data_IF_756231301767
#
_entry.id   IF_756231301767
#
_cell.length_a   1.000
_cell.length_b   1.000
_cell.length_c   1.000
_cell.angle_alpha   90.00
_cell.angle_beta   90.00
_cell.angle_gamma   90.00
#
_symmetry.space_group_name_H-M   'P 1'
#
loop_
_entity.id
_entity.type
_entity.pdbx_description
1 polymer ?
#
# COMPACT_ATOMS: atom_id res chain seq x y z
N UNK A 1 27.86 48.73 11.42
CA UNK A 1 27.17 46.99 11.42
C UNK A 1 26.32 47.67 10.24
N UNK A 2 26.86 46.63 9.40
CA UNK A 2 25.73 47.06 7.76
C UNK A 2 24.69 45.79 7.74
N UNK A 3 23.65 46.67 6.92
CA UNK A 3 22.73 46.13 6.92
C UNK A 3 22.83 44.46 6.20
N UNK A 4 23.66 44.14 5.43
CA UNK A 4 24.27 43.35 4.50
C UNK A 4 24.51 41.96 5.78
N UNK A 5 24.88 42.57 6.54
CA UNK A 5 25.45 40.94 7.74
C UNK A 5 24.35 40.90 8.51
N UNK A 6 23.23 41.67 8.70
CA UNK A 6 22.00 41.44 9.70
C UNK A 6 21.29 40.42 8.49
N UNK A 7 20.98 40.55 7.38
CA UNK A 7 20.15 39.82 6.38
C UNK A 7 21.16 38.38 6.23
N UNK A 8 22.30 38.41 6.45
CA UNK A 8 22.90 37.38 6.10
C UNK A 8 23.07 36.40 7.51
N UNK A 9 22.95 36.96 8.91
CA UNK A 9 22.40 35.81 9.96
C UNK A 9 21.35 35.58 9.95
N UNK A 10 20.50 36.90 9.72
CA UNK A 10 18.88 36.16 9.51
C UNK A 10 18.63 34.76 8.32
N UNK A 11 19.43 35.04 7.36
CA UNK A 11 19.25 33.86 6.32
C UNK A 11 19.88 32.73 6.86
N UNK A 12 20.95 32.83 7.42
CA UNK A 12 21.62 31.50 8.31
C UNK A 12 20.38 31.02 8.88
N UNK A 13 20.01 31.44 10.25
CA UNK A 13 18.83 31.30 11.14
C UNK A 13 17.89 30.76 10.59
N UNK A 14 17.30 31.44 9.43
CA UNK A 14 15.80 30.52 8.67
C UNK A 14 16.58 29.16 7.88
N UNK A 15 18.00 29.31 7.58
CA UNK A 15 17.93 27.79 6.42
C UNK A 15 18.43 26.82 7.95
N UNK A 16 18.82 26.75 9.15
CA UNK A 16 19.01 25.74 9.85
C UNK A 16 17.47 25.72 10.06
N UNK A 17 16.68 26.12 10.86
CA UNK A 17 15.23 25.73 11.08
C UNK A 17 14.75 25.31 10.20
N UNK A 18 14.77 25.63 9.24
CA UNK A 18 14.09 24.65 7.59
C UNK A 18 14.58 23.57 7.37
N UNK A 19 15.94 23.61 7.82
CA UNK A 19 16.75 22.54 7.60
C UNK A 19 16.55 21.08 8.68
N UNK A 20 15.98 21.99 9.71
CA UNK A 20 16.06 20.96 11.46
C UNK A 20 14.29 20.27 10.96
N UNK A 21 13.40 21.30 10.32
CA UNK A 21 11.86 20.88 10.35
C UNK A 21 12.34 19.85 9.21
N UNK A 22 12.79 19.34 8.23
CA UNK A 22 12.70 19.07 6.94
C UNK A 22 13.35 17.35 7.53
N UNK A 23 14.23 17.69 8.18
CA UNK A 23 15.00 16.33 9.28
C UNK A 23 13.35 15.89 9.90
N UNK A 24 13.22 16.59 10.48
CA UNK A 24 11.78 15.98 11.26
C UNK A 24 10.49 15.20 10.41
N UNK A 25 10.33 16.17 9.38
CA UNK A 25 9.12 15.46 8.53
C UNK A 25 9.96 14.16 7.63
N UNK A 26 11.32 14.04 7.55
CA UNK A 26 11.65 12.98 7.07
C UNK A 26 11.63 11.76 7.79
N UNK A 27 11.39 11.78 9.16
CA UNK A 27 11.49 10.80 10.24
C UNK A 27 10.46 9.48 10.46
N UNK A 28 9.30 9.81 9.13
CA UNK A 28 7.99 8.78 9.53
C UNK A 28 8.41 7.28 9.41
N UNK A 29 8.64 6.51 10.30
CA UNK A 29 8.74 5.33 9.80
C UNK A 29 7.38 5.04 8.55
N UNK A 30 8.47 4.85 7.54
CA UNK A 30 7.88 3.95 6.21
C UNK A 30 7.46 2.70 6.77
N UNK A 31 6.57 1.89 7.44
CA UNK A 31 6.23 0.85 7.92
C UNK A 31 5.86 0.19 5.98
N UNK A 32 6.76 0.51 5.36
CA UNK A 32 6.94 0.04 3.84
C UNK A 32 7.28 -1.61 3.82
N UNK A 33 7.01 -2.28 3.07
CA UNK A 33 7.89 -3.33 2.61
C UNK A 33 9.24 -3.59 2.06
N UNK A 34 10.04 -4.48 2.08
CA UNK A 34 11.20 -4.01 1.90
C UNK A 34 11.56 -4.04 0.48
N UNK A 35 11.27 -3.29 -0.58
CA UNK A 35 11.58 -3.77 -1.67
C UNK A 35 12.97 -3.07 -2.00
N UNK A 36 13.72 -3.73 -2.16
CA UNK A 36 14.87 -3.46 -2.96
C UNK A 36 15.13 -1.90 -3.97
N UNK A 37 14.21 -2.07 -5.10
CA UNK A 37 13.96 -1.08 -5.89
C UNK A 37 12.34 -1.02 -6.32
N UNK A 38 12.08 0.40 -6.70
CA UNK A 38 10.54 0.16 -6.81
C UNK A 38 10.07 0.15 -8.24
N UNK A 39 10.19 -1.50 -8.20
CA UNK A 39 9.69 -1.89 -9.33
C UNK A 39 8.91 -3.23 -9.20
N UNK A 40 8.31 -3.45 -10.37
CA UNK A 40 7.17 -4.55 -9.86
C UNK A 40 7.84 -5.83 -9.72
N UNK A 41 8.78 -6.36 -10.25
CA UNK A 41 9.33 -7.56 -9.10
C UNK A 41 9.88 -7.35 -8.18
N UNK A 42 10.64 -6.38 -7.57
CA UNK A 42 10.68 -6.08 -6.24
C UNK A 42 9.73 -6.18 -5.28
N UNK A 43 8.52 -5.59 -5.83
CA UNK A 43 7.49 -5.57 -4.94
C UNK A 43 6.91 -6.94 -4.84
N UNK A 44 6.77 -7.78 -5.74
CA UNK A 44 6.37 -9.58 -6.02
C UNK A 44 7.73 -9.89 -5.04
N UNK A 45 8.54 -9.97 -5.21
CA UNK A 45 9.64 -10.46 -3.97
C UNK A 45 9.39 -9.79 -3.07
N UNK A 46 9.14 -9.07 -2.53
CA UNK A 46 8.57 -8.50 -1.53
C UNK A 46 7.41 -8.88 -0.19
N UNK A 47 6.62 -9.13 -1.22
CA UNK A 47 5.56 -10.03 -0.99
C UNK A 47 5.29 -11.80 -0.74
N UNK A 48 6.21 -12.01 -1.80
CA UNK A 48 6.28 -13.58 -2.07
C UNK A 48 5.77 -14.30 -0.21
N UNK A 49 6.60 -13.77 1.12
CA UNK A 49 5.98 -14.37 1.83
C UNK A 49 4.72 -14.21 2.59
N UNK A 50 4.01 -13.17 2.33
CA UNK A 50 2.28 -13.65 2.15
C UNK A 50 1.69 -14.23 1.69
N UNK A 51 2.34 -14.69 0.24
CA UNK A 51 1.71 -16.00 -0.14
C UNK A 51 2.46 -16.97 -0.09
N UNK A 52 3.40 -17.25 0.43
CA UNK A 52 3.82 -18.59 1.14
C UNK A 52 2.49 -18.95 2.00
N UNK A 53 2.00 -17.82 2.54
CA UNK A 53 0.49 -18.61 3.61
C UNK A 53 -0.09 -18.83 3.16
N UNK A 54 -0.72 -19.23 1.96
CA UNK A 54 -2.15 -19.12 1.20
C UNK A 54 -2.52 -20.38 1.98
N UNK A 55 -2.88 -21.29 3.14
CA UNK A 55 -3.42 -22.12 3.73
C UNK A 55 -4.22 -21.33 4.82
N UNK A 56 -3.62 -19.94 4.87
CA UNK A 56 -4.47 -19.14 5.96
C UNK A 56 -5.09 -17.92 5.54
N UNK A 57 -6.35 -17.39 5.74
CA UNK A 57 -6.91 -16.49 5.64
C UNK A 57 -6.05 -14.63 5.79
N UNK A 58 -6.12 -13.86 5.21
CA UNK A 58 -5.20 -12.82 5.27
C UNK A 58 -6.21 -11.73 6.03
N UNK A 59 -6.18 -11.97 6.93
CA UNK A 59 -6.62 -11.09 8.42
C UNK A 59 -5.74 -10.19 9.08
N UNK A 60 -5.82 -9.36 9.48
CA UNK A 60 -4.86 -8.88 10.69
C UNK A 60 -5.61 -9.32 11.97
N UNK A 61 -7.18 -9.45 12.29
CA UNK A 61 -7.79 -9.86 13.44
C UNK A 61 -8.80 -10.85 13.07
N UNK A 62 -8.86 -11.97 13.88
CA UNK A 62 -9.20 -12.99 13.23
C UNK A 62 -11.06 -12.93 13.56
N UNK A 63 -11.47 -12.11 14.36
CA UNK A 63 -13.02 -11.60 14.85
C UNK A 63 -13.55 -11.25 13.37
N UNK A 64 -12.34 -10.25 12.53
CA UNK A 64 -12.62 -9.59 11.18
C UNK A 64 -13.11 -10.66 9.82
N UNK A 65 -14.39 -10.67 9.43
CA UNK A 65 -14.91 -11.93 8.25
C UNK A 65 -14.25 -11.61 6.73
N UNK A 66 -13.53 -12.39 6.54
CA UNK A 66 -12.86 -11.98 4.50
C UNK A 66 -14.43 -12.14 3.59
N UNK A 67 -14.77 -10.91 3.06
CA UNK A 67 -16.01 -10.63 2.42
C UNK A 67 -15.34 -11.05 1.06
N UNK A 68 -15.94 -11.96 0.17
CA UNK A 68 -15.81 -12.44 -1.09
C UNK A 68 -17.27 -11.81 -2.03
N UNK A 69 -17.24 -11.32 -2.75
CA UNK A 69 -18.29 -10.39 -3.51
C UNK A 69 -17.90 -11.76 -4.99
N UNK A 70 -19.15 -11.66 -5.45
CA UNK A 70 -19.20 -12.97 -6.64
C UNK A 70 -20.13 -12.48 -8.09
N UNK A 71 -19.84 -12.30 -9.05
CA UNK A 71 -20.24 -12.10 -9.93
C UNK A 71 -20.37 -13.21 -11.20
N UNK A 72 -21.07 -12.82 -11.68
CA UNK A 72 -21.59 -14.21 -12.48
C UNK A 72 -21.92 -13.44 -13.97
N UNK A 73 -21.34 -13.82 -14.99
CA UNK A 73 -21.19 -13.88 -16.48
C UNK A 73 -21.57 -14.26 -16.88
N UNK A 74 -23.09 -15.04 -17.46
CA UNK A 74 -23.59 -15.82 -18.39
C UNK A 74 -23.03 -15.99 -19.75
N UNK A 75 -22.43 -17.06 -20.30
CA UNK A 75 -21.78 -16.18 -22.28
C UNK A 75 -22.74 -16.96 -22.78
N UNK A 76 -23.78 -18.46 -22.32
CA UNK A 76 -25.06 -19.02 -22.96
C UNK A 76 -25.02 -20.21 -22.53
N UNK A 77 -26.20 -20.26 -22.85
CA UNK A 77 -27.13 -21.86 -22.28
C UNK A 77 -26.94 -23.07 -22.93
N UNK A 78 -26.09 -23.76 -22.96
CA UNK A 78 -25.88 -24.56 -23.60
C UNK A 78 -26.87 -25.91 -23.94
N UNK A 79 -27.72 -26.00 -23.46
CA UNK A 79 -28.93 -26.72 -23.63
C UNK A 79 -30.03 -26.21 -22.37
N UNK A 80 -31.45 -27.05 -22.73
CA UNK A 80 -32.51 -26.76 -21.83
C UNK A 80 -33.12 -28.05 -21.54
N UNK A 81 -32.96 -28.92 -20.67
CA UNK A 81 -33.66 -30.09 -20.45
C UNK A 81 -34.99 -29.71 -19.80
N UNK A 82 -36.12 -29.76 -20.74
CA UNK A 82 -37.27 -29.74 -20.48
C UNK A 82 -38.69 -30.88 -19.91
N UNK A 83 -38.30 -31.74 -19.63
CA UNK A 83 -38.37 -33.25 -18.70
C UNK A 83 -37.60 -33.69 -17.80
N UNK A 84 -37.67 -32.35 -16.28
CA UNK A 84 -37.26 -33.01 -14.86
C UNK A 84 -37.77 -32.98 -13.64
N UNK A 85 -39.47 -33.25 -14.80
CA UNK A 85 -40.26 -33.49 -13.34
C UNK A 85 -41.75 -34.19 -13.77
N UNK A 86 -41.59 -35.66 -13.57
CA UNK A 86 -42.37 -36.22 -14.01
C UNK A 86 -42.99 -36.83 -12.34
N UNK A 87 -43.56 -36.28 -11.85
CA UNK A 87 -44.65 -36.41 -10.69
C UNK A 87 -45.92 -36.71 -11.23
#
# INVERSE_FOLDING_TARGET
>A
MSIKDVEQEWLRSVKLQVFALCILLCHAPCNGLNCSKATQPALLSALEPVFNLNAIRPVMDMDTPTNVTIYFTLYGILGVVSRLHMS
#
